data_IF_299770041057
#
_entry.id   IF_299770041057
#
_cell.length_a   1.000
_cell.length_b   1.000
_cell.length_c   1.000
_cell.angle_alpha   90.00
_cell.angle_beta   90.00
_cell.angle_gamma   90.00
#
_symmetry.space_group_name_H-M   'P 1'
#
loop_
_entity.id
_entity.type
_entity.pdbx_description
1 polymer ?
#
# COMPACT_ATOMS: atom_id res chain seq x y z
N UNK A 1 20.46 3.49 4.31
CA UNK A 1 19.20 3.04 3.26
C UNK A 1 18.66 4.25 2.77
N UNK A 2 18.21 4.57 1.89
CA UNK A 2 18.05 5.63 1.11
C UNK A 2 16.73 5.59 0.89
N UNK A 3 15.56 5.95 2.02
CA UNK A 3 14.01 5.76 1.84
C UNK A 3 13.69 6.58 0.62
N UNK A 4 12.82 6.05 0.11
CA UNK A 4 11.98 7.16 -0.98
C UNK A 4 10.98 7.80 -0.33
N UNK A 5 10.63 8.99 -0.99
CA UNK A 5 10.05 10.21 -0.42
C UNK A 5 8.69 10.15 -0.81
N UNK A 6 8.41 9.43 -1.90
CA UNK A 6 6.82 9.32 -2.33
C UNK A 6 6.70 7.63 -2.19
N UNK A 7 5.44 7.39 -1.73
CA UNK A 7 4.75 6.30 -1.45
C UNK A 7 4.71 5.69 -2.96
N UNK A 8 5.18 4.07 -2.77
CA UNK A 8 5.60 3.30 -3.97
C UNK A 8 4.26 2.05 -4.14
N UNK A 9 3.82 2.69 -5.45
CA UNK A 9 2.67 1.25 -6.29
C UNK A 9 3.21 0.16 -6.47
N UNK A 10 2.17 -0.96 -5.91
CA UNK A 10 2.25 -1.81 -6.08
C UNK A 10 0.99 -2.76 -6.79
N UNK A 11 1.27 -3.92 -7.31
CA UNK A 11 -0.10 -5.30 -7.45
C UNK A 11 0.25 -6.03 -6.68
N UNK A 12 -0.63 -6.97 -6.18
CA UNK A 12 -0.92 -8.16 -5.18
C UNK A 12 -1.36 -9.04 -6.58
N UNK A 13 -0.11 -10.05 -6.85
CA UNK A 13 -0.23 -10.91 -7.74
C UNK A 13 -0.39 -12.75 -7.19
N UNK A 14 -1.09 -13.13 -7.78
CA UNK A 14 -1.26 -14.42 -7.45
C UNK A 14 -0.85 -14.88 -8.72
N UNK A 15 -0.39 -16.55 -8.17
CA UNK A 15 0.50 -17.28 -9.14
C UNK A 15 -0.56 -18.47 -9.43
N UNK A 16 -0.78 -18.71 -8.20
CA UNK A 16 -1.43 -20.44 -8.23
C UNK A 16 -2.77 -20.29 -7.58
N UNK A 17 -4.03 -20.43 -7.65
CA UNK A 17 -5.17 -20.61 -7.00
C UNK A 17 -5.12 -21.85 -6.73
N UNK A 18 -4.94 -22.45 -5.63
CA UNK A 18 -5.56 -23.46 -5.03
C UNK A 18 -6.54 -23.74 -4.30
N UNK A 19 -7.85 -22.86 -4.31
CA UNK A 19 -8.70 -22.53 -4.00
C UNK A 19 -10.11 -22.97 -5.18
N UNK A 20 -9.74 -22.77 -6.27
CA UNK A 20 -10.20 -22.37 -7.52
C UNK A 20 -11.46 -21.48 -7.54
N UNK A 21 -11.20 -20.46 -6.43
CA UNK A 21 -12.37 -19.86 -6.05
C UNK A 21 -12.53 -18.01 -7.03
N UNK A 22 -11.02 -17.50 -6.79
CA UNK A 22 -11.04 -16.29 -7.16
C UNK A 22 -9.72 -15.84 -8.59
N UNK A 23 -9.50 -17.39 -8.81
CA UNK A 23 -8.59 -17.09 -10.14
C UNK A 23 -7.13 -16.25 -9.92
N UNK A 24 -6.11 -16.63 -10.81
CA UNK A 24 -4.68 -16.17 -11.30
C UNK A 24 -5.14 -14.81 -11.02
N UNK A 25 -3.63 -14.09 -11.28
CA UNK A 25 -3.44 -12.60 -11.68
C UNK A 25 -3.55 -11.48 -10.94
N UNK A 26 -3.56 -10.01 -11.16
CA UNK A 26 -3.83 -9.03 -9.77
C UNK A 26 -4.83 -9.67 -9.16
N UNK A 27 -4.79 -9.75 -7.60
CA UNK A 27 -6.17 -9.82 -6.73
C UNK A 27 -5.92 -8.25 -6.39
N UNK A 28 -4.79 -7.49 -5.91
CA UNK A 28 -5.67 -6.47 -5.25
C UNK A 28 -4.44 -5.59 -6.05
N UNK A 29 -4.63 -3.78 -5.63
CA UNK A 29 -3.79 -3.17 -5.83
C UNK A 29 -3.06 -2.26 -4.75
N UNK A 30 -2.07 -1.83 -4.11
CA UNK A 30 -1.79 -1.09 -3.16
C UNK A 30 -0.63 0.08 -3.04
N UNK A 31 0.00 0.82 -2.04
CA UNK A 31 1.19 1.55 -1.96
C UNK A 31 1.72 1.52 -0.48
N UNK A 32 3.28 1.58 -0.72
CA UNK A 32 3.94 1.49 0.47
C UNK A 32 4.36 2.52 0.40
N UNK A 33 3.89 3.39 1.98
CA UNK A 33 4.62 4.68 1.95
C UNK A 33 5.81 4.25 2.54
N UNK A 34 7.29 5.52 2.61
CA UNK A 34 8.47 5.54 3.24
C UNK A 34 8.56 5.30 4.12
N UNK A 35 7.65 5.44 5.12
CA UNK A 35 7.85 4.96 6.73
C UNK A 35 7.26 3.36 7.01
N UNK A 36 7.50 2.32 5.89
CA UNK A 36 7.04 1.51 5.63
C UNK A 36 5.82 1.14 5.76
N UNK A 37 4.36 1.80 6.00
CA UNK A 37 3.02 1.44 6.56
C UNK A 37 2.41 0.99 4.76
N UNK A 38 1.35 0.26 4.78
CA UNK A 38 0.76 -0.22 3.73
C UNK A 38 -0.73 0.12 3.21
N UNK A 39 -1.77 0.70 2.39
CA UNK A 39 -2.18 0.51 2.26
C UNK A 39 -3.41 -0.35 0.55
N UNK A 40 -3.70 -1.48 0.89
CA UNK A 40 -4.46 -2.13 -0.55
C UNK A 40 -5.73 -1.84 -0.58
N UNK A 41 -6.48 -2.36 -1.69
CA UNK A 41 -7.82 -2.55 -2.62
C UNK A 41 -7.69 -3.62 -3.04
N UNK A 42 -8.62 -4.49 -2.67
CA UNK A 42 -9.60 -5.89 -3.21
C UNK A 42 -9.55 -5.71 -5.09
N UNK A 43 -9.53 -6.45 -5.85
CA UNK A 43 -9.98 -5.94 -7.08
C UNK A 43 -11.55 -7.24 -7.02
N UNK A 44 -12.31 -6.52 -7.07
CA UNK A 44 -13.28 -7.70 -6.61
C UNK A 44 -14.88 -7.90 -8.10
N UNK A 45 -13.69 -6.99 -9.21
CA UNK A 45 -14.67 -7.10 -10.42
C UNK A 45 -14.62 -8.77 -11.15
N UNK A 46 -13.67 -9.82 -10.45
CA UNK A 46 -13.59 -11.14 -11.00
C UNK A 46 -14.10 -11.86 -9.87
N UNK A 47 -14.60 -11.44 -8.88
CA UNK A 47 -14.92 -12.48 -7.54
C UNK A 47 -16.72 -12.88 -7.66
N UNK A 48 -17.13 -13.68 -8.23
CA UNK A 48 -18.41 -14.49 -8.14
C UNK A 48 -18.97 -14.29 -7.27
N UNK A 49 -18.57 -14.91 -6.11
CA UNK A 49 -19.06 -15.04 -4.58
C UNK A 49 -19.57 -13.84 -3.58
N UNK A 50 -19.27 -12.72 -4.15
CA UNK A 50 -19.54 -11.03 -3.44
C UNK A 50 -21.11 -9.96 -3.87
N UNK A 51 -21.55 -9.77 -3.10
CA UNK A 51 -23.06 -9.09 -3.77
C UNK A 51 -22.73 -7.60 -4.09
N UNK A 52 -21.75 -7.28 -3.74
CA UNK A 52 -20.91 -6.37 -3.08
C UNK A 52 -20.05 -5.39 -4.77
N UNK A 53 -20.72 -4.48 -4.74
CA UNK A 53 -19.72 -3.72 -5.91
C UNK A 53 -18.37 -2.98 -5.45
N UNK A 54 -18.29 -3.11 -4.26
CA UNK A 54 -17.79 -2.10 -3.00
C UNK A 54 -16.48 -2.91 -3.40
N UNK A 55 -14.75 -2.12 -3.55
CA UNK A 55 -13.67 -2.80 -3.57
C UNK A 55 -13.76 -3.07 -1.74
N UNK A 56 -13.10 -4.31 -1.07
CA UNK A 56 -12.70 -3.74 0.36
C UNK A 56 -10.78 -3.34 0.14
N UNK A 57 -10.68 -2.87 1.47
CA UNK A 57 -9.68 -2.36 1.91
C UNK A 57 -9.04 -2.87 2.76
N UNK A 58 -7.74 -2.90 2.57
CA UNK A 58 -6.68 -3.36 4.38
C UNK A 58 -5.90 -2.35 4.58
N UNK A 59 -5.25 -1.63 5.25
CA UNK A 59 -4.34 -1.07 6.27
C UNK A 59 -3.17 -1.89 7.31
N UNK A 60 -2.04 -1.62 6.70
CA UNK A 60 -1.13 -1.92 7.82
C UNK A 60 0.13 -1.12 8.14
N UNK A 61 -0.15 -1.04 9.46
CA UNK A 61 0.71 0.30 9.99
C UNK A 61 2.42 0.20 10.02
N UNK A 62 3.37 1.04 9.69
CA UNK A 62 4.69 1.35 9.79
C UNK A 62 5.47 0.42 10.98
N UNK A 63 6.56 -0.03 10.94
CA UNK A 63 7.40 0.10 9.75
C UNK A 63 7.48 -1.46 8.81
N UNK A 64 6.55 -1.87 9.03
CA UNK A 64 6.64 -3.70 8.46
C UNK A 64 5.65 -4.04 7.67
N UNK A 65 5.05 -3.13 7.31
CA UNK A 65 2.99 -3.41 6.55
C UNK A 65 3.52 -3.97 5.56
N UNK A 66 4.46 -4.17 4.73
CA UNK A 66 5.05 -4.65 3.32
C UNK A 66 5.04 -6.09 3.55
N UNK A 67 5.99 -6.43 4.75
CA UNK A 67 5.97 -8.06 5.35
C UNK A 67 5.07 -8.67 5.83
N UNK A 68 4.18 -7.08 6.60
CA UNK A 68 2.67 -7.87 6.99
C UNK A 68 1.61 -8.24 5.89
N UNK A 69 1.96 -7.70 5.15
CA UNK A 69 0.96 -7.77 4.00
C UNK A 69 1.27 -9.57 2.97
N UNK A 70 2.93 -9.81 3.20
CA UNK A 70 3.06 -10.58 2.29
C UNK A 70 2.92 -11.93 3.46
N UNK A 71 2.95 -11.61 4.74
CA UNK A 71 2.75 -13.22 5.71
C UNK A 71 1.04 -13.03 5.54
N UNK A 72 0.12 -12.72 5.20
CA UNK A 72 -1.14 -12.74 5.82
C UNK A 72 -2.01 -12.80 4.29
N UNK A 73 -1.56 -12.00 3.07
CA UNK A 73 -2.06 -12.10 1.88
C UNK A 73 -1.10 -13.24 1.10
N UNK A 74 0.25 -13.83 1.44
CA UNK A 74 1.31 -14.43 0.45
C UNK A 74 0.67 -15.35 0.28
N UNK A 75 -0.09 -16.37 0.92
CA UNK A 75 -0.78 -17.76 0.92
C UNK A 75 0.81 -18.78 0.31
N UNK A 76 1.51 -18.45 1.59
CA UNK A 76 2.69 -19.36 1.63
C UNK A 76 3.23 -19.40 0.32
N UNK A 77 3.63 -18.01 0.12
CA UNK A 77 4.37 -17.75 -1.36
C UNK A 77 3.60 -17.80 -2.64
N UNK A 78 2.39 -18.27 -2.88
CA UNK A 78 1.40 -18.12 -4.33
C UNK A 78 0.80 -17.03 -4.42
N UNK A 79 1.19 -15.84 -3.34
CA UNK A 79 1.12 -14.38 -4.21
C UNK A 79 1.96 -13.59 -3.75
N UNK A 80 2.37 -12.53 -4.18
CA UNK A 80 3.53 -11.86 -4.57
C UNK A 80 3.20 -10.20 -4.80
N UNK A 81 4.38 -9.21 -4.15
CA UNK A 81 3.86 -8.30 -4.07
C UNK A 81 4.64 -7.45 -5.54
N UNK A 82 4.56 -7.29 -6.66
CA UNK A 82 4.99 -6.36 -7.68
C UNK A 82 4.86 -4.91 -7.75
N UNK A 83 6.18 -3.97 -7.28
CA UNK A 83 5.92 -2.50 -7.41
C UNK A 83 5.95 -2.31 -9.10
N UNK A 84 5.63 -1.52 -9.08
CA UNK A 84 4.85 -0.85 -10.56
C UNK A 84 5.95 0.48 -10.88
N UNK A 85 6.19 1.19 -9.88
CA UNK A 85 7.30 2.26 -9.95
C UNK A 85 8.57 1.76 -10.08
N UNK A 86 9.35 2.23 -11.32
CA UNK A 86 10.61 2.62 -11.50
C UNK A 86 11.42 3.08 -9.95
N UNK A 87 12.42 2.99 -9.34
CA UNK A 87 13.49 3.58 -8.79
C UNK A 87 13.91 4.64 -9.14
N UNK A 88 13.61 5.42 -9.60
CA UNK A 88 14.04 6.73 -9.93
C UNK A 88 15.17 6.96 -8.85
N UNK A 89 16.42 6.57 -8.51
CA UNK A 89 17.41 6.99 -7.85
C UNK A 89 17.97 8.47 -7.62
N UNK A 90 17.42 9.29 -8.40
CA UNK A 90 18.39 11.11 -8.67
C UNK A 90 17.04 11.64 -8.58
N UNK A 91 15.59 11.29 -7.61
CA UNK A 91 14.78 12.33 -7.07
C UNK A 91 14.08 11.78 -5.86
N UNK A 92 15.44 11.63 -5.08
CA UNK A 92 15.34 11.63 -3.15
C UNK A 92 15.64 12.79 -2.16
N UNK A 93 14.34 13.43 -1.82
CA UNK A 93 14.24 14.51 -1.83
C UNK A 93 14.42 13.96 0.21
N UNK A 94 15.67 14.64 1.34
CA UNK A 94 15.63 14.19 2.22
C UNK A 94 14.51 14.12 2.66
N UNK A 95 13.97 12.97 4.12
CA UNK A 95 12.94 13.12 4.79
C UNK A 95 12.95 14.11 5.80
N UNK A 96 13.60 14.32 6.56
CA UNK A 96 14.20 15.48 7.64
C UNK A 96 13.70 17.17 7.14
N UNK A 97 13.37 17.04 5.46
CA UNK A 97 12.71 18.55 5.24
C UNK A 97 11.12 18.73 5.37
N UNK A 98 10.82 17.60 5.33
CA UNK A 98 9.33 17.77 5.16
C UNK A 98 7.84 17.51 6.48
N UNK A 99 8.71 17.35 7.33
CA UNK A 99 8.24 17.15 8.44
C UNK A 99 7.99 18.56 9.51
N UNK A 100 8.33 19.69 9.00
CA UNK A 100 8.54 20.71 9.62
C UNK A 100 7.65 21.28 8.99
N UNK A 101 6.83 20.91 8.08
CA UNK A 101 5.72 22.11 7.79
C UNK A 101 4.16 21.85 8.09
N UNK A 102 4.20 20.85 9.33
CA UNK A 102 3.12 20.31 9.83
C UNK A 102 2.93 21.41 11.42
N UNK A 103 3.56 22.14 12.16
CA UNK A 103 3.46 22.90 13.12
C UNK A 103 3.61 24.63 12.73
N UNK A 104 2.33 24.93 12.21
CA UNK A 104 1.53 26.61 12.09
C UNK A 104 0.51 26.86 12.34
N UNK A 105 -0.25 26.03 13.54
CA UNK A 105 -2.07 26.83 13.23
C UNK A 105 -1.77 27.60 14.47
N UNK A 106 -1.87 28.85 14.34
CA UNK A 106 -2.16 29.55 15.38
C UNK A 106 -2.97 29.77 15.11
N UNK A 107 -3.76 29.37 16.88
CA UNK A 107 -4.66 29.67 17.43
C UNK A 107 -4.54 30.96 17.78
N UNK A 108 -4.61 32.56 17.70
CA UNK A 108 -5.58 33.34 17.88
C UNK A 108 -6.27 34.04 16.86
N UNK A 109 -7.85 33.96 17.07
CA UNK A 109 -8.46 34.95 16.62
C UNK A 109 -9.91 34.68 18.05
N UNK A 110 -9.36 35.56 19.06
CA UNK A 110 -10.83 36.09 20.12
C UNK A 110 -10.25 37.06 20.98
N UNK A 111 -10.10 38.26 20.52
CA UNK A 111 -10.40 39.69 21.33
C UNK A 111 -10.91 40.45 20.29
N UNK A 112 -12.43 40.99 20.36
CA UNK A 112 -13.06 42.22 20.17
C UNK A 112 -13.98 42.25 20.16
#
# INVERSE_FOLDING_TARGET
MTTSTTPRRFELVREEDVSETSGTGVVAVGVEYPDGAVHMQWCNAENDGLETDSNGCAFKPAPDGLAATEEIHGHGGRTSVRFLDEVDDRERPDIEAQVAFHGDFDEDSSSL
#
